data_IF_699515341841
#
_entry.id   IF_699515341841
#
_cell.length_a   1.000
_cell.length_b   1.000
_cell.length_c   1.000
_cell.angle_alpha   90.00
_cell.angle_beta   90.00
_cell.angle_gamma   90.00
#
_symmetry.space_group_name_H-M   'P 1'
#
loop_
_entity.id
_entity.type
_entity.pdbx_description
1 polymer ?
#
# COMPACT_ATOMS: atom_id res chain seq x y z
N UNK A 1 -29.70 -38.94 6.44
CA UNK A 1 -28.22 -38.50 5.94
C UNK A 1 -27.17 -39.19 7.03
N UNK A 2 -27.73 -40.14 7.99
CA UNK A 2 -26.93 -41.23 9.16
C UNK A 2 -26.00 -42.27 7.71
N UNK A 3 -26.08 -42.77 7.06
CA UNK A 3 -25.47 -43.83 5.98
C UNK A 3 -23.49 -43.11 6.07
N UNK A 4 -23.54 -42.05 5.63
CA UNK A 4 -22.95 -41.10 5.37
C UNK A 4 -21.45 -41.28 6.02
N UNK A 5 -21.78 -41.27 7.29
CA UNK A 5 -20.73 -41.43 8.72
C UNK A 5 -20.17 -42.71 9.27
N UNK A 6 -20.91 -44.04 8.46
CA UNK A 6 -20.61 -45.44 9.15
C UNK A 6 -18.96 -45.65 8.14
N UNK A 7 -18.95 -45.25 6.69
CA UNK A 7 -18.06 -45.22 5.98
C UNK A 7 -16.39 -43.95 6.46
N UNK A 8 -15.01 -44.53 6.48
CA UNK A 8 -13.89 -43.30 6.68
C UNK A 8 -14.34 -42.61 5.66
N UNK A 9 -13.46 -41.39 6.00
CA UNK A 9 -13.47 -40.19 4.67
C UNK A 9 -12.65 -40.38 3.34
N UNK A 10 -11.29 -41.35 3.97
CA UNK A 10 -10.58 -41.28 2.93
C UNK A 10 -9.62 -40.60 1.87
N UNK A 11 -10.30 -40.25 0.75
CA UNK A 11 -9.16 -39.12 0.13
C UNK A 11 -10.19 -37.61 0.15
N UNK A 12 -11.09 -38.09 0.69
CA UNK A 12 -12.26 -36.45 1.16
C UNK A 12 -10.87 -35.63 1.97
N UNK A 13 -10.07 -36.29 2.77
CA UNK A 13 -9.24 -35.59 3.82
C UNK A 13 -8.36 -34.64 3.63
N UNK A 14 -7.67 -35.12 1.52
CA UNK A 14 -6.77 -34.22 0.68
C UNK A 14 -7.92 -32.95 0.64
N UNK A 15 -9.12 -33.56 0.21
CA UNK A 15 -10.20 -32.43 -0.75
C UNK A 15 -10.37 -31.67 0.22
N UNK A 16 -11.30 -31.93 1.50
CA UNK A 16 -11.71 -31.01 2.75
C UNK A 16 -11.03 -30.19 2.93
N UNK A 17 -9.55 -30.35 3.27
CA UNK A 17 -8.40 -29.79 3.91
C UNK A 17 -7.36 -28.72 2.95
N UNK A 18 -7.42 -29.10 1.78
CA UNK A 18 -7.24 -28.59 0.43
C UNK A 18 -8.37 -27.15 0.22
N UNK A 19 -9.58 -27.61 0.32
CA UNK A 19 -10.27 -26.80 -0.71
C UNK A 19 -10.78 -25.47 0.96
N UNK A 20 -10.58 -26.51 2.16
CA UNK A 20 -10.96 -25.41 3.00
C UNK A 20 -9.59 -24.61 3.44
N UNK A 21 -8.38 -25.01 3.00
CA UNK A 21 -6.98 -23.75 3.19
C UNK A 21 -7.19 -22.78 1.88
N UNK A 22 -7.56 -23.16 0.98
CA UNK A 22 -7.66 -22.48 -0.50
C UNK A 22 -8.95 -21.50 -0.29
N UNK A 23 -9.92 -21.78 0.52
CA UNK A 23 -11.19 -20.55 0.50
C UNK A 23 -10.98 -19.71 1.62
N UNK A 24 -10.30 -20.59 2.82
CA UNK A 24 -10.03 -19.53 4.07
C UNK A 24 -8.33 -18.18 3.44
N UNK A 25 -7.62 -18.61 2.52
CA UNK A 25 -6.51 -18.27 2.51
C UNK A 25 -6.85 -17.37 0.76
N UNK A 26 -7.93 -17.53 0.01
CA UNK A 26 -8.35 -17.21 -0.55
C UNK A 26 -9.73 -16.00 -0.89
N UNK A 27 -10.48 -16.22 -0.08
CA UNK A 27 -11.94 -15.30 0.30
C UNK A 27 -11.45 -14.16 1.80
N UNK A 28 -10.79 -15.01 2.33
CA UNK A 28 -10.27 -15.09 3.98
C UNK A 28 -9.48 -13.38 3.32
N UNK A 29 -8.51 -12.87 2.85
CA UNK A 29 -8.01 -11.51 2.54
C UNK A 29 -8.91 -11.01 1.71
N UNK A 30 -9.88 -11.23 1.03
CA UNK A 30 -10.83 -10.85 -0.11
C UNK A 30 -11.84 -10.13 0.60
N UNK A 31 -12.28 -10.33 1.98
CA UNK A 31 -12.93 -10.24 2.11
C UNK A 31 -12.38 -9.14 3.64
N UNK A 32 -11.26 -9.42 4.30
CA UNK A 32 -11.01 -8.45 5.38
C UNK A 32 -9.72 -7.64 4.85
N UNK A 33 -9.31 -7.83 3.68
CA UNK A 33 -8.45 -6.50 3.10
C UNK A 33 -8.75 -6.41 1.73
N UNK A 34 -10.20 -6.22 1.13
CA UNK A 34 -9.95 -6.18 0.05
C UNK A 34 -9.60 -4.78 -0.94
N UNK A 35 -8.49 -4.22 -0.21
CA UNK A 35 -7.91 -3.43 -1.20
C UNK A 35 -6.01 -4.50 -0.71
N UNK A 36 -6.00 -5.23 -0.64
CA UNK A 36 -4.63 -5.97 -0.42
C UNK A 36 -4.25 -6.49 -2.32
N UNK A 37 -3.68 -6.10 -2.56
CA UNK A 37 -3.65 -6.74 -4.11
C UNK A 37 -2.96 -8.12 -4.38
N UNK A 38 -2.29 -8.57 -3.20
CA UNK A 38 -2.37 -10.19 -3.32
C UNK A 38 -2.84 -11.28 -2.34
N UNK A 39 -3.98 -10.99 -1.76
CA UNK A 39 -4.51 -11.59 -1.73
C UNK A 39 -5.13 -13.00 -1.53
N UNK A 40 -5.72 -12.87 -2.95
CA UNK A 40 -5.59 -14.74 -3.67
C UNK A 40 -4.44 -15.46 -3.82
N UNK A 41 -3.60 -14.87 -3.80
CA UNK A 41 -1.96 -15.65 -4.36
C UNK A 41 -1.84 -16.65 -2.63
N UNK A 42 -2.49 -16.10 -1.62
CA UNK A 42 -2.43 -17.07 -0.27
C UNK A 42 -3.14 -18.86 -0.84
N UNK A 43 -4.35 -18.29 -0.98
CA UNK A 43 -4.73 -19.21 -1.32
C UNK A 43 -4.45 -20.46 -2.20
N UNK A 44 -4.07 -20.22 -3.33
CA UNK A 44 -3.76 -20.81 -4.23
C UNK A 44 -2.13 -21.34 -4.38
N UNK A 45 -1.56 -20.66 -3.66
CA UNK A 45 -0.19 -20.87 -3.75
C UNK A 45 0.87 -21.94 -2.88
N UNK A 46 -0.50 -20.99 -1.19
CA UNK A 46 0.16 -21.53 0.05
C UNK A 46 -0.48 -22.70 0.41
N UNK A 47 -1.88 -21.79 1.30
CA UNK A 47 -2.93 -22.53 2.21
C UNK A 47 -3.36 -23.42 1.27
N UNK A 48 -4.05 -23.58 -0.04
CA UNK A 48 -4.50 -25.02 -0.22
C UNK A 48 -3.64 -26.27 -0.41
N UNK A 49 -2.80 -25.77 -1.43
CA UNK A 49 -1.91 -26.61 -1.39
C UNK A 49 -1.14 -27.47 -0.03
N UNK A 50 -0.97 -26.61 1.17
CA UNK A 50 -0.74 -26.77 2.68
C UNK A 50 -1.65 -27.67 3.07
N UNK A 51 -2.92 -27.25 3.01
CA UNK A 51 -3.96 -28.14 3.32
C UNK A 51 -4.25 -29.44 2.89
N UNK A 52 -3.94 -29.16 1.49
CA UNK A 52 -3.88 -30.90 0.75
C UNK A 52 -2.71 -31.73 1.58
N UNK A 53 -1.83 -31.37 1.44
CA UNK A 53 -0.43 -32.03 1.74
C UNK A 53 -0.92 -32.28 3.19
N UNK A 54 -1.34 -31.79 4.38
CA UNK A 54 -1.60 -32.10 5.61
C UNK A 54 -2.54 -32.93 5.86
N UNK A 55 -3.92 -32.96 4.31
CA UNK A 55 -4.91 -34.01 4.32
C UNK A 55 -4.71 -34.90 3.86
N UNK A 56 -3.40 -35.51 3.42
CA UNK A 56 -3.01 -36.91 2.80
C UNK A 56 -1.89 -37.25 4.31
N UNK A 57 -1.43 -36.36 4.80
CA UNK A 57 0.02 -36.80 6.43
C UNK A 57 -1.40 -37.37 6.95
N UNK A 58 -2.57 -36.86 7.44
CA UNK A 58 -3.49 -37.23 8.45
C UNK A 58 -4.55 -38.53 7.83
N UNK A 59 -4.72 -38.52 6.26
CA UNK A 59 -4.97 -39.57 6.08
C UNK A 59 -4.79 -41.29 5.99
N UNK A 60 -3.05 -40.87 5.54
CA UNK A 60 -2.08 -41.82 6.20
C UNK A 60 -2.14 -42.36 7.80
N UNK A 61 -1.66 -41.28 8.49
CA UNK A 61 -2.45 -41.32 9.83
C UNK A 61 -2.91 -42.85 10.27
N UNK A 62 -4.22 -41.96 9.78
CA UNK A 62 -5.44 -43.16 10.09
C UNK A 62 -5.33 -44.34 9.49
N UNK A 63 -5.08 -44.22 8.00
CA UNK A 63 -4.69 -45.87 7.82
C UNK A 63 -3.96 -46.99 8.58
N UNK A 64 -2.51 -45.94 9.72
CA UNK A 64 -2.34 -46.84 10.38
C UNK A 64 -2.82 -47.17 11.94
N UNK A 65 -3.39 -46.28 12.25
CA UNK A 65 -4.15 -46.07 13.33
C UNK A 65 -5.44 -46.20 13.63
N UNK A 66 -6.17 -46.95 12.37
CA UNK A 66 -7.35 -47.48 12.11
C UNK A 66 -8.82 -46.62 13.06
N UNK A 67 -8.83 -45.50 13.36
CA UNK A 67 -9.75 -45.31 14.14
C UNK A 67 -11.09 -45.19 13.69
N UNK A 68 -12.16 -45.58 14.25
CA UNK A 68 -13.80 -45.62 13.97
C UNK A 68 -14.04 -44.73 12.94
N UNK A 69 -15.01 -44.82 12.36
CA UNK A 69 -15.13 -43.90 10.92
C UNK A 69 -15.71 -42.31 11.20
N UNK A 70 -16.44 -42.98 12.58
CA UNK A 70 -17.01 -41.36 12.56
C UNK A 70 -16.13 -40.29 13.65
N UNK A 71 -15.07 -41.13 13.99
CA UNK A 71 -14.18 -40.54 14.93
C UNK A 71 -13.43 -39.39 13.71
N UNK A 72 -12.49 -40.32 12.60
CA UNK A 72 -12.36 -39.68 11.17
C UNK A 72 -12.76 -38.52 11.02
N UNK A 73 -14.42 -38.50 11.18
CA UNK A 73 -15.29 -37.81 10.35
C UNK A 73 -15.38 -36.47 11.52
N UNK A 74 -15.04 -36.62 12.48
CA UNK A 74 -15.32 -35.67 13.73
C UNK A 74 -13.53 -34.95 13.93
N UNK A 75 -13.22 -35.27 13.28
CA UNK A 75 -11.50 -35.29 13.35
C UNK A 75 -10.85 -34.55 11.97
N UNK A 76 -11.59 -35.08 10.75
CA UNK A 76 -11.74 -34.27 9.83
C UNK A 76 -12.27 -32.96 9.84
N UNK A 77 -13.29 -32.66 10.43
CA UNK A 77 -14.24 -31.35 10.39
C UNK A 77 -13.08 -30.16 11.59
N UNK A 78 -12.89 -31.22 12.80
CA UNK A 78 -12.42 -30.28 13.92
C UNK A 78 -10.89 -29.16 13.37
N UNK A 79 -10.26 -30.37 12.33
CA UNK A 79 -8.87 -29.62 12.11
C UNK A 79 -9.27 -29.12 10.65
N UNK A 80 -10.13 -28.98 9.86
CA UNK A 80 -10.94 -28.59 8.71
C UNK A 80 -11.32 -26.60 9.89
N UNK A 81 -12.00 -26.93 10.33
CA UNK A 81 -12.60 -25.74 11.10
C UNK A 81 -11.42 -25.14 12.45
N UNK A 82 -10.57 -25.43 12.64
CA UNK A 82 -9.62 -25.24 13.40
C UNK A 82 -8.22 -24.29 12.35
N UNK A 83 -8.38 -25.21 10.90
CA UNK A 83 -6.97 -24.63 10.26
C UNK A 83 -7.88 -23.53 9.76
N UNK A 84 -8.85 -23.45 9.22
CA UNK A 84 -9.58 -22.03 8.82
C UNK A 84 -9.63 -20.96 9.39
N UNK A 85 -9.90 -21.74 11.14
CA UNK A 85 -10.09 -20.50 11.45
C UNK A 85 -8.38 -19.60 12.06
N UNK A 86 -7.30 -20.99 12.17
CA UNK A 86 -5.98 -20.12 12.29
C UNK A 86 -5.56 -19.56 11.33
N UNK A 87 -5.91 -20.01 9.89
CA UNK A 87 -5.49 -19.37 8.89
C UNK A 87 -6.29 -17.51 8.59
N UNK A 88 -7.61 -17.85 9.02
CA UNK A 88 -8.19 -16.40 8.96
C UNK A 88 -7.73 -15.52 10.19
N UNK A 89 -7.40 -16.16 11.76
CA UNK A 89 -6.33 -14.75 11.99
C UNK A 89 -4.76 -14.86 12.46
N UNK A 90 -4.33 -15.39 11.18
CA UNK A 90 -3.20 -15.00 10.50
C UNK A 90 -3.32 -14.04 9.49
N UNK A 91 -4.28 -13.99 9.25
CA UNK A 91 -3.83 -12.63 8.08
C UNK A 91 -4.21 -11.12 9.15
N UNK A 92 -2.87 -10.79 8.40
CA UNK A 92 -2.33 -9.67 8.90
C UNK A 92 -1.77 -8.79 7.99
N UNK A 93 -3.05 -7.73 7.57
CA UNK A 93 -2.41 -7.30 6.36
C UNK A 93 -1.30 -6.24 6.62
N UNK A 94 -0.82 -5.50 5.93
CA UNK A 94 0.35 -5.02 6.25
C UNK A 94 -0.88 -3.19 5.70
N UNK A 95 -0.50 -2.54 7.32
CA UNK A 95 -0.53 -1.49 7.50
C UNK A 95 -0.97 -0.23 6.38
N UNK A 96 -1.88 0.29 6.01
CA UNK A 96 -2.16 1.33 5.21
C UNK A 96 -1.44 2.85 5.25
N UNK A 97 -0.44 3.12 4.60
CA UNK A 97 0.19 4.61 4.72
C UNK A 97 -0.89 5.79 4.42
N UNK A 98 -1.00 6.32 5.72
CA UNK A 98 -1.66 7.66 5.49
C UNK A 98 -0.77 9.02 4.78
N UNK A 99 0.64 9.27 5.19
CA UNK A 99 1.20 9.95 4.79
C UNK A 99 2.92 10.06 6.38
N UNK A 100 3.29 11.12 5.88
CA UNK A 100 4.46 11.19 6.66
C UNK A 100 4.16 12.98 7.72
N UNK A 101 4.51 13.19 8.99
CA UNK A 101 5.15 13.53 9.71
C UNK A 101 6.36 14.23 9.27
N UNK A 102 6.55 15.33 9.14
CA UNK A 102 8.07 15.16 9.21
C UNK A 102 8.79 16.54 9.74
N UNK A 103 10.07 16.71 9.63
CA UNK A 103 10.58 17.49 10.75
C UNK A 103 12.18 17.81 9.46
N UNK A 104 12.41 19.06 9.11
CA UNK A 104 13.20 19.71 7.89
C UNK A 104 13.67 20.79 8.38
N UNK A 105 14.85 21.49 7.32
CA UNK A 105 14.84 22.98 6.99
C UNK A 105 14.45 23.44 5.89
N UNK A 106 14.12 24.51 5.57
CA UNK A 106 13.56 25.71 3.98
C UNK A 106 14.97 25.41 3.66
N UNK A 107 15.35 25.13 2.33
CA UNK A 107 15.99 25.09 1.51
C UNK A 107 16.31 26.55 0.71
N UNK A 108 14.57 26.49 0.53
CA UNK A 108 14.30 27.75 -0.81
C UNK A 108 13.11 27.72 -0.85
N UNK A 109 12.55 28.62 -1.34
CA UNK A 109 11.51 29.53 -1.10
C UNK A 109 10.91 30.13 -2.92
N UNK A 110 10.17 29.49 -3.85
CA UNK A 110 10.35 30.29 -5.13
C UNK A 110 8.99 30.03 -5.72
N UNK A 111 8.49 31.35 -6.72
CA UNK A 111 7.31 30.84 -7.49
C UNK A 111 7.62 30.29 -8.46
N UNK A 112 6.18 29.21 -8.81
CA UNK A 112 6.29 28.00 -9.63
C UNK A 112 7.44 28.64 -11.26
N UNK A 113 7.01 29.61 -11.38
CA UNK A 113 7.10 30.51 -12.81
C UNK A 113 8.96 30.11 -12.89
N UNK A 114 9.75 30.79 -11.39
CA UNK A 114 10.87 30.60 -11.42
C UNK A 114 11.41 29.66 -11.42
N UNK A 115 10.64 28.47 -11.11
CA UNK A 115 11.31 26.98 -11.47
C UNK A 115 11.30 26.37 -13.43
N UNK A 116 10.66 27.57 -13.97
CA UNK A 116 10.67 27.21 -15.28
C UNK A 116 11.72 26.19 -15.78
N UNK A 117 12.72 26.67 -15.89
CA UNK A 117 14.03 26.38 -16.79
C UNK A 117 14.52 24.73 -16.16
N UNK A 118 14.39 24.48 -14.56
CA UNK A 118 14.50 23.54 -14.06
C UNK A 118 13.74 22.14 -14.00
N UNK A 119 12.55 22.78 -14.45
CA UNK A 119 11.54 21.99 -14.60
C UNK A 119 11.41 21.26 -15.96
N UNK A 120 11.67 22.08 -17.17
CA UNK A 120 11.90 21.63 -18.39
C UNK A 120 12.52 20.79 -18.68
N UNK A 121 13.68 21.18 -18.21
CA UNK A 121 14.83 20.51 -17.80
C UNK A 121 15.18 18.98 -17.66
N UNK A 122 14.77 19.04 -16.11
CA UNK A 122 14.11 17.73 -16.08
C UNK A 122 12.98 16.68 -16.87
N UNK A 123 12.13 17.13 -17.26
CA UNK A 123 11.10 16.46 -18.05
C UNK A 123 11.94 16.34 -19.42
N UNK A 124 12.60 17.27 -20.42
CA UNK A 124 13.22 16.60 -21.69
C UNK A 124 14.11 15.71 -21.09
N UNK A 125 14.72 16.04 -20.11
CA UNK A 125 15.71 14.75 -20.02
C UNK A 125 14.91 13.25 -19.32
N UNK A 126 13.99 13.11 -18.44
CA UNK A 126 13.08 11.92 -18.73
C UNK A 126 12.69 11.28 -19.81
N UNK A 127 11.88 12.76 -20.66
CA UNK A 127 11.14 12.04 -22.10
C UNK A 127 12.60 11.30 -23.08
N UNK A 128 13.64 12.04 -22.77
CA UNK A 128 14.70 11.18 -23.61
C UNK A 128 15.43 10.09 -23.02
N UNK A 129 15.28 9.82 -22.17
CA UNK A 129 15.30 8.06 -21.00
C UNK A 129 14.53 6.94 -21.22
N UNK A 130 13.13 7.57 -22.09
CA UNK A 130 11.76 6.85 -22.19
C UNK A 130 11.93 6.19 -23.44
N UNK A 131 11.96 5.38 -23.92
CA UNK A 131 11.65 4.27 -24.95
C UNK A 131 9.99 3.76 -25.38
N UNK A 132 9.02 3.67 -24.42
CA UNK A 132 8.04 2.94 -24.28
C UNK A 132 6.88 4.34 -24.87
N UNK A 133 6.99 5.52 -24.43
CA UNK A 133 5.93 6.21 -24.57
C UNK A 133 6.68 7.52 -25.69
N UNK A 134 6.03 8.14 -26.40
CA UNK A 134 6.24 9.14 -27.07
C UNK A 134 5.87 10.85 -26.26
N UNK A 135 6.11 11.48 -25.79
CA UNK A 135 5.93 12.53 -25.86
C UNK A 135 4.43 12.66 -26.54
N UNK A 136 3.42 13.67 -25.48
CA UNK A 136 2.00 14.49 -26.04
C UNK A 136 2.92 15.71 -26.36
N UNK A 137 1.89 15.98 -27.30
CA UNK A 137 1.94 17.05 -28.46
C UNK A 137 2.33 18.68 -27.13
N UNK A 138 2.70 19.95 -27.69
CA UNK A 138 2.98 20.61 -27.30
C UNK A 138 3.21 20.93 -25.55
N UNK A 139 3.47 19.56 -25.05
CA UNK A 139 3.57 19.26 -23.71
C UNK A 139 4.90 20.81 -23.04
N UNK A 140 5.83 20.59 -23.69
CA UNK A 140 6.73 22.34 -23.08
C UNK A 140 5.91 23.49 -22.80
N UNK A 141 4.72 23.87 -24.27
CA UNK A 141 4.03 24.89 -23.78
C UNK A 141 3.39 25.08 -22.92
N UNK A 142 2.10 24.05 -22.68
CA UNK A 142 1.58 23.51 -21.77
C UNK A 142 2.30 23.81 -20.38
N UNK A 143 3.56 22.90 -19.87
CA UNK A 143 3.99 22.93 -18.73
C UNK A 143 4.29 24.63 -18.79
N UNK A 144 5.22 25.52 -19.57
CA UNK A 144 5.34 26.58 -19.38
C UNK A 144 3.68 27.70 -18.94
N UNK A 145 2.73 27.38 -19.61
CA UNK A 145 2.01 28.23 -19.44
C UNK A 145 1.00 27.55 -17.52
N UNK A 146 1.26 26.23 -17.16
CA UNK A 146 0.73 25.82 -15.92
C UNK A 146 1.67 26.37 -14.92
N UNK A 147 3.74 26.70 -15.48
CA UNK A 147 3.93 27.39 -14.42
C UNK A 147 3.97 28.92 -14.01
N UNK A 148 3.80 29.79 -15.21
CA UNK A 148 3.17 30.78 -15.34
C UNK A 148 2.23 31.35 -14.72
N UNK A 149 0.87 30.05 -14.70
CA UNK A 149 -0.21 31.00 -14.49
C UNK A 149 -0.71 29.89 -13.18
N UNK A 150 -0.12 29.16 -12.45
CA UNK A 150 0.04 28.20 -11.57
C UNK A 150 0.51 29.70 -10.14
N UNK A 151 -0.64 30.26 -8.98
CA UNK A 151 -0.35 30.85 -7.93
C UNK A 151 0.21 29.97 -6.63
N UNK A 152 0.87 30.93 -6.14
CA UNK A 152 1.18 30.04 -4.87
C UNK A 152 3.00 30.01 -4.81
N UNK A 153 3.52 29.43 -3.73
CA UNK A 153 4.80 28.83 -4.20
C UNK A 153 5.25 27.87 -4.07
N UNK A 154 6.72 27.23 -4.17
CA UNK A 154 7.19 25.94 -4.08
C UNK A 154 8.32 26.00 -2.96
N UNK A 155 7.96 25.45 -1.68
CA UNK A 155 8.71 25.33 -0.68
C UNK A 155 10.14 23.77 -0.72
N UNK A 156 11.11 23.80 -1.19
CA UNK A 156 12.49 23.23 -1.18
C UNK A 156 12.45 22.91 0.49
N UNK A 157 12.43 21.62 0.85
CA UNK A 157 12.90 21.42 2.44
C UNK A 157 13.98 19.93 2.47
N UNK A 158 15.29 20.39 3.29
CA UNK A 158 15.69 19.34 3.87
C UNK A 158 15.38 18.72 4.36
N UNK A 159 14.93 17.80 4.38
CA UNK A 159 14.21 16.68 5.08
C UNK A 159 15.44 16.05 6.42
N UNK A 160 14.97 15.88 7.75
CA UNK A 160 16.24 15.81 8.79
C UNK A 160 15.36 13.89 8.93
N UNK A 161 14.18 14.13 9.37
CA UNK A 161 13.49 12.97 9.87
C UNK A 161 11.83 13.40 9.18
N UNK A 162 11.42 11.58 9.07
CA UNK A 162 10.01 11.87 8.94
C UNK A 162 10.08 10.45 9.99
N UNK A 163 8.22 10.50 10.30
CA UNK A 163 7.31 9.81 10.75
C UNK A 163 5.96 9.35 9.73
N UNK A 164 6.67 7.99 9.48
CA UNK A 164 4.97 7.56 8.89
C UNK A 164 4.07 7.05 9.65
N UNK A 165 2.38 7.90 8.92
CA UNK A 165 1.33 7.16 9.59
C UNK A 165 0.86 6.59 8.61
N UNK A 166 0.64 5.45 9.56
CA UNK A 166 -0.25 4.45 9.02
C UNK A 166 -1.53 3.54 9.68
N UNK A 167 -2.51 3.21 9.09
CA UNK A 167 -3.36 2.30 9.64
C UNK A 167 -3.90 1.27 9.33
N UNK A 168 -4.28 0.61 10.49
CA UNK A 168 -4.28 -1.23 10.48
C UNK A 168 -5.63 -0.98 9.46
N UNK A 169 -5.35 -2.52 8.77
CA UNK A 169 -6.48 -2.26 7.59
C UNK A 169 -8.31 -3.43 7.73
N UNK A 170 -7.91 -4.36 9.01
CA UNK A 170 -8.71 -5.14 9.70
C UNK A 170 -10.08 -4.31 9.59
N UNK A 171 -10.86 -4.97 9.38
CA UNK A 171 -12.34 -4.23 8.97
C UNK A 171 -12.80 -4.03 11.25
N UNK A 172 -12.33 -4.41 12.33
CA UNK A 172 -12.68 -4.25 13.31
C UNK A 172 -11.59 -3.58 14.46
N UNK A 173 -10.16 -2.79 13.11
CA UNK A 173 -8.86 -2.57 14.07
C UNK A 173 -9.05 -1.02 12.94
N UNK A 174 -9.14 -0.16 12.25
CA UNK A 174 -8.81 0.98 11.75
C UNK A 174 -8.00 2.07 12.07
N UNK A 175 -7.39 1.33 13.55
CA UNK A 175 -6.69 2.96 13.94
C UNK A 175 -5.22 2.56 13.33
N UNK A 176 -5.30 4.24 13.33
CA UNK A 176 -3.89 4.83 12.75
C UNK A 176 -2.98 5.00 14.05
N UNK A 177 -1.51 5.05 13.57
CA UNK A 177 -0.41 4.94 14.44
C UNK A 177 0.78 5.84 13.65
N UNK A 178 1.59 6.07 14.56
CA UNK A 178 3.32 6.58 14.10
C UNK A 178 3.64 5.35 13.79
N UNK A 179 4.66 5.22 12.52
CA UNK A 179 5.88 4.46 12.73
C UNK A 179 6.89 4.33 13.62
N UNK A 180 7.17 5.37 13.76
CA UNK A 180 8.59 5.90 14.49
C UNK A 180 9.29 6.99 13.53
N UNK A 181 10.10 7.42 14.11
CA UNK A 181 10.80 8.19 13.57
C UNK A 181 12.50 7.62 12.91
N UNK A 182 11.86 7.96 11.38
CA UNK A 182 13.30 7.62 10.53
C UNK A 182 14.10 8.94 10.36
N UNK A 183 15.42 8.87 10.39
CA UNK A 183 16.48 9.84 9.41
C UNK A 183 16.45 9.45 8.19
N UNK A 184 16.20 11.36 7.94
CA UNK A 184 16.21 11.60 6.14
C UNK A 184 17.27 12.25 5.56
N UNK A 185 18.12 12.43 4.60
CA UNK A 185 18.87 13.55 3.73
C UNK A 185 18.45 13.65 2.50
N UNK A 186 17.11 13.96 2.41
CA UNK A 186 16.06 14.14 0.80
C UNK A 186 15.80 15.68 1.08
N UNK A 187 16.18 16.27 -0.20
CA UNK A 187 15.37 17.42 -0.85
C UNK A 187 13.91 17.17 -1.27
N UNK A 188 13.17 17.65 -0.44
CA UNK A 188 11.16 17.46 -1.06
C UNK A 188 11.07 19.07 -1.22
N UNK A 189 9.92 18.78 -2.14
CA UNK A 189 9.54 20.21 -3.13
C UNK A 189 8.50 20.05 -2.53
N UNK A 190 7.55 21.01 -1.86
CA UNK A 190 6.03 21.52 -1.51
C UNK A 190 5.44 22.25 -2.11
N UNK A 191 4.22 22.27 -2.74
CA UNK A 191 3.47 23.38 -3.33
C UNK A 191 2.52 23.86 -2.47
N UNK A 192 2.91 25.08 -2.64
CA UNK A 192 1.21 25.87 -1.42
C UNK A 192 0.91 26.99 -2.90
N UNK A 193 -0.56 26.51 -2.73
CA UNK A 193 -1.40 26.80 -3.82
C UNK A 193 -1.83 28.61 -3.34
N UNK A 194 -1.87 29.02 -2.10
CA UNK A 194 -1.90 30.02 -1.47
C UNK A 194 -0.65 30.62 -0.62
N UNK A 195 0.87 29.99 -1.01
CA UNK A 195 1.29 30.09 -0.01
C UNK A 195 2.56 31.47 0.01
N UNK A 196 2.96 32.06 0.89
CA UNK A 196 3.88 32.70 0.67
C UNK A 196 5.40 33.00 0.86
N UNK A 197 6.59 33.27 0.52
CA UNK A 197 7.75 33.05 0.70
C UNK A 197 8.29 33.66 1.88
N UNK A 198 8.06 35.00 2.06
CA UNK A 198 8.06 35.53 3.39
C UNK A 198 7.74 34.43 4.59
N UNK A 199 6.78 33.57 4.29
CA UNK A 199 6.40 32.80 5.64
C UNK A 199 7.35 31.34 5.55
N UNK A 200 8.38 31.29 4.54
CA UNK A 200 8.80 30.13 4.51
C UNK A 200 10.71 30.75 4.11
N UNK A 201 11.55 31.64 5.49
CA UNK A 201 12.44 32.07 4.89
C UNK A 201 13.50 30.64 5.06
N UNK A 202 14.41 30.85 3.79
CA UNK A 202 15.66 30.01 4.08
C UNK A 202 16.43 29.51 5.08
N UNK A 203 16.55 28.33 6.05
CA UNK A 203 17.21 27.78 6.96
C UNK A 203 16.20 27.55 8.21
N UNK A 204 14.59 28.09 7.73
CA UNK A 204 13.74 28.07 8.71
C UNK A 204 13.62 26.43 8.96
N UNK A 205 13.55 26.51 10.42
CA UNK A 205 13.02 24.70 10.42
C UNK A 205 11.45 24.55 10.16
N UNK A 206 10.99 23.46 10.18
CA UNK A 206 9.48 23.26 9.46
C UNK A 206 9.48 21.67 9.81
N UNK A 207 7.99 21.93 10.12
CA UNK A 207 7.30 20.55 10.44
C UNK A 207 5.82 20.41 9.92
N UNK A 208 5.63 19.74 9.09
CA UNK A 208 4.21 19.56 8.38
C UNK A 208 3.98 17.86 8.47
N UNK A 209 2.87 17.95 7.61
CA UNK A 209 2.27 16.68 7.08
C UNK A 209 2.20 16.20 5.79
N UNK A 210 2.83 15.31 5.24
CA UNK A 210 2.56 15.60 3.78
C UNK A 210 1.49 14.26 3.45
N UNK A 211 0.36 14.31 3.16
CA UNK A 211 -0.42 13.13 2.96
C UNK A 211 0.15 12.25 1.83
N UNK A 212 -0.13 11.00 1.47
CA UNK A 212 -0.14 10.02 0.52
C UNK A 212 -1.41 9.82 0.02
N UNK A 213 -2.22 11.23 -0.58
CA UNK A 213 -3.25 11.25 -1.04
C UNK A 213 -2.53 12.00 -2.10
N UNK A 214 -0.64 11.16 -3.29
CA UNK A 214 -0.92 10.52 -4.19
C UNK A 214 -1.79 10.00 -4.85
N UNK A 215 -2.55 10.20 -5.72
CA UNK A 215 -3.37 8.88 -6.32
C UNK A 215 -2.54 8.28 -7.17
N UNK A 216 -1.46 6.97 -6.40
CA UNK A 216 -0.69 5.70 -7.64
C UNK A 216 -1.52 5.22 -8.64
N UNK A 217 -2.81 5.96 -8.86
CA UNK A 217 -3.33 5.78 -10.00
C UNK A 217 -2.70 6.14 -11.55
N UNK A 218 -2.33 5.30 -12.24
CA UNK A 218 -1.98 5.19 -13.61
C UNK A 218 -2.28 6.62 -14.13
N UNK A 219 -1.23 7.41 -14.20
CA UNK A 219 -1.58 8.20 -15.46
C UNK A 219 -1.91 7.97 -16.36
N UNK A 220 -3.27 8.02 -17.21
CA UNK A 220 -3.23 7.36 -18.67
C UNK A 220 -1.69 7.39 -19.17
N UNK A 221 -1.28 6.23 -19.62
CA UNK A 221 -0.33 6.19 -20.24
C UNK A 221 0.11 6.97 -21.58
N UNK A 222 -1.10 7.37 -22.15
CA UNK A 222 -1.19 7.75 -23.23
C UNK A 222 -0.77 9.27 -23.27
N UNK A 223 -1.04 9.67 -21.58
CA UNK A 223 -0.98 11.09 -21.46
C UNK A 223 0.49 11.80 -20.99
N UNK A 224 1.30 11.20 -21.16
CA UNK A 224 2.62 11.37 -21.01
C UNK A 224 3.91 12.82 -22.20
N UNK A 225 4.37 13.82 -21.29
CA UNK A 225 4.29 13.63 -19.44
C UNK A 225 3.33 14.03 -18.86
N UNK A 226 3.26 14.50 -17.58
CA UNK A 226 2.30 14.73 -17.08
C UNK A 226 1.46 16.00 -17.12
N UNK A 227 -0.03 16.31 -17.25
CA UNK A 227 -0.45 17.38 -17.34
C UNK A 227 -0.90 18.00 -16.30
N UNK A 228 -0.58 17.42 -14.85
CA UNK A 228 -1.30 17.58 -13.25
C UNK A 228 0.17 18.79 -12.37
N UNK A 229 0.00 20.09 -12.56
CA UNK A 229 0.74 20.97 -11.71
C UNK A 229 1.77 20.25 -10.55
N UNK A 230 1.54 19.62 -9.64
CA UNK A 230 1.81 18.57 -8.62
C UNK A 230 3.26 17.52 -9.12
N UNK A 231 2.12 16.95 -10.29
CA UNK A 231 3.15 15.86 -11.05
C UNK A 231 4.17 16.51 -11.36
N UNK A 232 4.24 17.79 -12.88
CA UNK A 232 5.09 18.95 -13.08
C UNK A 232 6.09 19.51 -12.46
N UNK A 233 5.44 19.97 -11.22
CA UNK A 233 6.64 20.71 -10.16
C UNK A 233 7.35 19.55 -9.10
N UNK A 234 6.92 18.27 -9.55
CA UNK A 234 7.88 17.23 -8.72
C UNK A 234 7.28 17.74 -7.35
N UNK A 235 6.10 18.69 -6.68
CA UNK A 235 6.00 18.36 -5.54
C UNK A 235 4.71 17.80 -4.72
N UNK A 236 5.56 17.81 -3.35
CA UNK A 236 4.01 17.27 -2.52
C UNK A 236 3.26 18.20 -2.07
N UNK A 237 1.91 17.68 -1.62
CA UNK A 237 1.28 18.82 -0.82
C UNK A 237 1.83 18.96 0.69
N UNK A 238 1.95 20.55 0.91
CA UNK A 238 2.48 20.59 2.85
C UNK A 238 0.63 21.32 3.43
N UNK A 239 0.64 19.81 4.43
CA UNK A 239 -0.30 20.30 5.03
C UNK A 239 0.10 20.23 6.44
N UNK A 240 -1.22 20.94 7.48
CA UNK A 240 -0.90 21.27 8.93
C UNK A 240 -0.74 20.08 9.26
N UNK A 241 -0.15 20.09 10.46
CA UNK A 241 0.33 18.44 11.27
C UNK A 241 -1.21 18.08 11.77
N UNK A 242 -2.07 17.29 11.79
CA UNK A 242 -3.41 16.34 12.53
C UNK A 242 -3.17 16.83 13.82
N UNK A 243 -4.24 17.15 14.51
CA UNK A 243 -3.84 17.45 15.87
C UNK A 243 -3.56 16.28 16.23
N UNK A 244 -4.35 14.82 16.28
CA UNK A 244 -3.46 13.54 16.84
C UNK A 244 -2.17 13.33 17.00
N UNK A 245 -1.26 13.72 15.77
CA UNK A 245 0.08 13.83 15.81
C UNK A 245 0.81 14.91 15.99
N UNK A 246 0.42 16.19 16.72
CA UNK A 246 1.10 17.27 16.94
C UNK A 246 2.59 17.39 18.17
N UNK A 247 1.78 16.12 19.07
CA UNK A 247 2.87 15.80 20.06
C UNK A 247 4.01 14.81 19.75
N UNK A 248 3.84 14.29 18.36
CA UNK A 248 5.22 13.21 17.96
C UNK A 248 6.09 13.99 18.15
#
# INVERSE_FOLDING_TARGET
MSDRLDSPPGIKWVLVLGLAGFLAGFVGPLLLAPDANLGPAIGIFISGPVGAALGALLWALCAFVKPAARAQWRLLYSVATLGVLATVLSIRPEPTWLGYVFEGRVKSCAPPVTLEADVLGYWRKRIAEVTWAAPRPRWEDEMRGMLRDAPGVVVSVRLHRRNAIRQNRLLWNREAFAAGWQPQDEDVSFYLENGDCAAFPTGRDLRGYQPLTYDGRPVDVTAWPPSELLRVLRAAVLEEVPERWRSL
#
